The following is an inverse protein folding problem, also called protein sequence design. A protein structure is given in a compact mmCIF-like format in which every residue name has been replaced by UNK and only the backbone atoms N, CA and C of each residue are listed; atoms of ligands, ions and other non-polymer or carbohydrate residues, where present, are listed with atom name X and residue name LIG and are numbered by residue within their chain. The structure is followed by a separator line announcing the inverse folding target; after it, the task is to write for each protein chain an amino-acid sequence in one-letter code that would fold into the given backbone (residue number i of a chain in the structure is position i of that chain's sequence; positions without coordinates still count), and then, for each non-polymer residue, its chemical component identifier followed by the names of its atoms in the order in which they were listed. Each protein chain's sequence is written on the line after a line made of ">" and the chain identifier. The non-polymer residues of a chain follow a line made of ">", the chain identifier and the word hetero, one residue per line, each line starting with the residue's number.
data_IF_158861898008
#
_entry.id   IF_158861898008
#
_cell.length_a   1.000
_cell.length_b   1.000
_cell.length_c   1.000
_cell.angle_alpha   90.00
_cell.angle_beta   90.00
_cell.angle_gamma   90.00
#
_symmetry.space_group_name_H-M   'P 1'
#
loop_
_entity.id
_entity.type
_entity.pdbx_description
1 polymer ?
#
# COMPACT_ATOMS: atom_id res chain seq x y z
N UNK A 1 -14.05 -23.75 11.65
CA UNK A 1 -13.18 -23.19 12.38
C UNK A 1 -12.64 -22.53 12.99
N UNK A 2 -11.11 -23.37 11.87
CA UNK A 2 -9.84 -22.54 11.67
C UNK A 2 -9.86 -21.14 11.05
N UNK A 3 -10.89 -21.15 10.23
CA UNK A 3 -10.92 -19.71 10.15
C UNK A 3 -11.20 -18.71 10.28
N UNK A 4 -12.67 -18.79 11.10
CA UNK A 4 -12.48 -18.10 12.12
C UNK A 4 -12.18 -17.63 13.46
N UNK A 5 -11.27 -17.97 13.61
CA UNK A 5 -9.73 -18.09 14.58
C UNK A 5 -8.56 -17.52 14.02
N UNK A 6 -9.05 -17.00 12.91
CA UNK A 6 -7.81 -16.26 11.86
C UNK A 6 -6.69 -16.99 11.23
N UNK A 7 -6.90 -18.51 10.77
CA UNK A 7 -6.09 -18.70 10.11
C UNK A 7 -6.58 -18.34 7.93
N UNK A 8 -6.00 -19.00 7.66
CA UNK A 8 -5.94 -18.54 5.88
C UNK A 8 -5.65 -19.97 5.12
N UNK A 9 -5.84 -20.52 4.11
CA UNK A 9 -5.30 -21.12 3.01
C UNK A 9 -4.08 -20.75 2.81
N UNK A 10 -3.32 -22.10 3.11
CA UNK A 10 -1.99 -21.91 2.14
C UNK A 10 -1.72 -22.46 1.08
N UNK A 11 -1.49 -21.92 -0.12
CA UNK A 11 -1.44 -21.90 -1.74
C UNK A 11 -2.87 -22.36 -2.21
N UNK A 12 -2.76 -22.69 -3.55
CA UNK A 12 -4.03 -23.37 -3.90
C UNK A 12 -4.39 -24.43 -3.94
N UNK A 13 -5.58 -25.15 -4.05
CA UNK A 13 -6.41 -26.54 -3.97
C UNK A 13 -5.17 -27.62 -4.05
N UNK A 14 -4.47 -28.08 -3.45
CA UNK A 14 -3.86 -29.48 -4.34
C UNK A 14 -4.60 -30.47 -4.43
N UNK A 15 -4.45 -31.47 -5.90
CA UNK A 15 -5.13 -32.50 -6.12
C UNK A 15 -4.14 -33.67 -6.13
N UNK A 16 -4.71 -34.47 -5.60
CA UNK A 16 -3.89 -36.19 -5.18
C UNK A 16 -4.84 -36.82 -5.70
N UNK A 17 -4.17 -37.93 -6.27
CA UNK A 17 -5.48 -38.81 -6.96
C UNK A 17 -5.22 -40.20 -6.06
N UNK A 18 -6.01 -41.11 -5.37
CA UNK A 18 -6.15 -42.18 -5.16
C UNK A 18 -5.71 -42.96 -6.34
N UNK A 19 -5.31 -44.40 -5.52
CA UNK A 19 -4.95 -45.65 -6.81
C UNK A 19 -5.85 -46.02 -7.43
N UNK A 20 -6.91 -45.74 -7.01
CA UNK A 20 -8.60 -45.97 -7.79
C UNK A 20 -9.04 -44.77 -8.89
N UNK A 21 -7.99 -43.54 -8.95
CA UNK A 21 -8.15 -42.34 -9.56
C UNK A 21 -9.60 -40.84 -9.26
N UNK A 22 -9.62 -41.20 -7.79
CA UNK A 22 -10.42 -40.42 -7.10
C UNK A 22 -9.50 -39.50 -6.75
N UNK A 23 -9.98 -37.98 -7.21
CA UNK A 23 -9.52 -36.70 -7.04
C UNK A 23 -9.94 -36.46 -5.47
N UNK A 24 -8.76 -36.33 -5.22
CA UNK A 24 -8.95 -35.78 -3.43
C UNK A 24 -8.53 -34.15 -3.64
N UNK A 25 -9.01 -33.41 -3.27
CA UNK A 25 -8.58 -31.75 -3.34
C UNK A 25 -8.73 -31.27 -1.32
N UNK A 26 -6.99 -31.24 -1.29
CA UNK A 26 -6.79 -30.64 0.45
C UNK A 26 -6.64 -29.63 0.10
N UNK A 27 -7.00 -28.43 0.77
CA UNK A 27 -6.67 -27.16 1.52
C UNK A 27 -5.63 -27.65 3.00
N UNK A 28 -4.67 -26.94 2.73
CA UNK A 28 -3.35 -26.79 3.82
C UNK A 28 -4.03 -26.03 4.66
N UNK A 29 -3.78 -25.70 5.82
CA UNK A 29 -4.28 -24.66 7.05
C UNK A 29 -2.71 -24.68 7.79
N UNK A 30 -2.19 -23.51 7.75
CA UNK A 30 -1.29 -23.80 9.33
C UNK A 30 -1.21 -22.44 9.55
N UNK A 31 -0.95 -23.11 10.75
CA UNK A 31 -0.12 -22.04 12.37
C UNK A 31 0.52 -21.25 12.41
N UNK A 32 0.68 -20.19 12.27
CA UNK A 32 2.33 -19.77 12.46
C UNK A 32 3.31 -19.33 11.43
N UNK A 33 4.37 -19.11 11.44
CA UNK A 33 5.32 -18.73 10.38
C UNK A 33 5.63 -20.26 9.78
N UNK A 34 5.20 -20.11 8.31
CA UNK A 34 5.36 -21.15 7.55
C UNK A 34 6.15 -20.79 6.51
N UNK A 35 7.66 -20.62 7.20
CA UNK A 35 8.62 -20.25 6.19
C UNK A 35 9.56 -21.39 6.45
N UNK A 36 9.21 -22.64 6.76
CA UNK A 36 9.49 -24.27 6.89
C UNK A 36 8.57 -24.55 5.30
N UNK A 37 9.12 -25.32 4.70
CA UNK A 37 8.02 -26.46 3.68
C UNK A 37 7.24 -27.51 4.85
N UNK A 38 6.44 -27.59 4.07
CA UNK A 38 5.45 -28.51 4.64
C UNK A 38 5.72 -29.97 3.60
N UNK A 39 6.74 -30.52 3.87
CA UNK A 39 7.04 -32.34 3.95
C UNK A 39 5.64 -33.24 3.91
N UNK A 40 4.76 -33.24 2.71
CA UNK A 40 3.64 -34.19 2.63
C UNK A 40 4.57 -35.20 2.20
N UNK A 41 4.59 -36.22 2.55
CA UNK A 41 4.90 -37.72 2.07
C UNK A 41 3.80 -38.42 2.06
N UNK A 42 3.74 -38.75 0.58
CA UNK A 42 2.48 -39.94 0.05
C UNK A 42 3.20 -41.17 0.81
N UNK A 43 2.23 -42.10 0.88
CA UNK A 43 2.13 -43.46 1.95
C UNK A 43 2.92 -44.25 0.43
N UNK A 44 4.38 -44.50 0.41
CA UNK A 44 5.11 -45.07 -0.25
C UNK A 44 6.08 -44.53 -1.27
N UNK A 45 6.39 -43.07 -1.81
CA UNK A 45 7.28 -42.51 -2.19
C UNK A 45 8.19 -41.48 -1.89
N UNK A 46 9.12 -41.19 -2.53
CA UNK A 46 10.04 -39.80 -1.75
C UNK A 46 8.96 -38.76 -1.82
N UNK A 47 9.31 -37.87 -0.61
CA UNK A 47 8.68 -37.08 0.14
C UNK A 47 8.79 -36.02 -0.92
N UNK A 48 7.36 -35.31 -1.26
CA UNK A 48 7.46 -33.89 -2.13
C UNK A 48 7.57 -32.77 -1.03
N UNK A 49 8.83 -32.24 -1.36
CA UNK A 49 9.12 -30.50 -0.35
C UNK A 49 8.25 -29.69 -1.12
N UNK A 50 7.18 -29.44 -0.79
CA UNK A 50 6.40 -28.24 -0.70
C UNK A 50 6.84 -27.19 -0.37
N UNK A 51 7.97 -26.57 -0.59
CA UNK A 51 8.76 -25.08 -0.40
C UNK A 51 7.97 -24.22 -1.90
N UNK A 52 7.38 -23.42 -1.43
CA UNK A 52 6.41 -22.43 -2.35
C UNK A 52 6.68 -21.22 -2.25
N UNK A 53 7.48 -20.42 -1.06
CA UNK A 53 8.14 -19.10 -0.59
C UNK A 53 8.67 -18.51 -2.01
N UNK A 54 8.82 -19.02 -3.04
CA UNK A 54 9.34 -18.26 -4.17
C UNK A 54 9.01 -16.73 -4.25
N UNK A 55 10.34 -15.70 -4.27
CA UNK A 55 10.23 -14.73 -4.47
C UNK A 55 9.42 -14.22 -5.95
N UNK A 56 8.46 -13.14 -5.45
CA UNK A 56 7.42 -12.88 -7.06
C UNK A 56 8.26 -12.71 -8.20
N UNK A 57 7.99 -13.35 -9.16
CA UNK A 57 8.51 -12.93 -10.44
C UNK A 57 7.70 -11.67 -10.53
N UNK A 58 7.25 -11.38 -10.32
CA UNK A 58 6.80 -9.22 -10.90
C UNK A 58 6.14 -8.98 -9.95
N UNK A 59 5.59 -7.75 -9.46
CA UNK A 59 4.66 -6.93 -8.51
C UNK A 59 3.47 -6.58 -9.20
N UNK A 60 2.04 -6.56 -8.40
CA UNK A 60 1.35 -5.69 -8.79
C UNK A 60 1.79 -4.57 -8.22
N UNK A 61 1.68 -2.85 -8.74
CA UNK A 61 2.59 -2.10 -7.90
C UNK A 61 1.06 -1.07 -7.31
N UNK A 62 1.00 -0.95 -6.19
CA UNK A 62 -0.26 -0.08 -5.42
C UNK A 62 0.49 0.99 -4.96
N UNK A 63 0.41 2.39 -5.28
CA UNK A 63 0.65 3.70 -4.97
C UNK A 63 -0.24 4.01 -3.74
N UNK A 64 0.39 4.48 -2.42
CA UNK A 64 -0.43 4.99 -1.69
C UNK A 64 0.03 6.76 -0.83
N UNK A 65 -1.02 7.61 -1.56
CA UNK A 65 -0.71 8.65 -1.13
C UNK A 65 -1.58 9.75 -0.35
N UNK A 66 -1.56 11.32 -0.40
CA UNK A 66 -2.25 11.67 0.23
C UNK A 66 -1.71 12.21 1.86
N UNK A 67 -2.64 12.56 3.05
CA UNK A 67 -2.24 13.08 4.08
C UNK A 67 -2.40 11.92 4.92
N UNK A 68 -2.39 12.26 6.67
CA UNK A 68 -2.03 11.39 7.68
C UNK A 68 -3.59 10.41 7.86
N UNK A 69 -4.77 10.25 7.09
CA UNK A 69 -5.44 9.05 6.96
C UNK A 69 -4.87 7.81 6.03
N UNK A 70 -4.19 8.56 5.18
CA UNK A 70 -3.76 7.46 3.98
C UNK A 70 -2.32 6.96 4.36
N UNK A 71 -2.07 6.87 5.86
CA UNK A 71 -0.62 6.78 5.94
C UNK A 71 -0.92 6.27 7.70
N UNK A 72 0.29 5.59 8.67
CA UNK A 72 -0.03 4.94 9.63
C UNK A 72 0.12 6.22 11.19
N UNK A 73 -1.18 6.68 10.77
CA UNK A 73 -1.57 7.60 12.05
C UNK A 73 -2.53 6.83 12.83
N UNK A 74 -2.88 5.44 12.68
CA UNK A 74 -3.64 4.41 13.83
C UNK A 74 -2.46 4.50 15.50
N UNK A 75 -3.12 4.96 15.93
CA UNK A 75 -2.86 4.74 17.33
C UNK A 75 -2.39 3.50 18.62
N UNK A 76 -3.71 2.29 17.45
CA UNK A 76 -4.05 1.31 18.36
C UNK A 76 -2.62 0.52 18.44
N UNK A 77 -2.14 -0.29 19.29
CA UNK A 77 -1.07 -1.47 19.49
C UNK A 77 -0.86 -1.87 18.14
N UNK A 78 0.32 -1.90 17.66
CA UNK A 78 0.60 -2.85 16.44
C UNK A 78 0.77 -4.77 16.71
N UNK A 79 -0.08 -5.03 16.12
CA UNK A 79 0.17 -6.40 16.42
C UNK A 79 1.15 -7.67 14.81
N UNK A 80 2.26 -7.68 15.30
CA UNK A 80 3.07 -8.28 13.74
C UNK A 80 3.28 -9.66 14.30
N UNK A 81 2.20 -10.04 15.33
CA UNK A 81 2.44 -11.69 15.22
C UNK A 81 0.69 -11.85 14.71
N UNK A 82 0.11 -11.37 14.22
CA UNK A 82 -1.70 -11.15 13.84
C UNK A 82 -1.88 -10.42 12.46
N UNK A 83 -2.90 -9.74 12.78
CA UNK A 83 -3.31 -8.75 11.63
C UNK A 83 -2.26 -7.80 10.95
N UNK A 84 -0.95 -7.22 11.52
CA UNK A 84 -0.23 -6.57 10.98
C UNK A 84 0.84 -7.23 10.48
N UNK A 85 1.17 -9.01 10.57
CA UNK A 85 2.39 -9.85 10.29
C UNK A 85 2.71 -9.40 8.82
N UNK A 86 3.60 -8.61 8.10
CA UNK A 86 4.13 -9.43 6.87
C UNK A 86 3.70 -10.04 5.97
N UNK A 87 4.09 -10.41 5.08
CA UNK A 87 3.41 -11.22 4.06
C UNK A 87 4.94 -11.18 2.95
N UNK A 88 5.57 -12.67 2.98
CA UNK A 88 6.69 -12.95 1.85
C UNK A 88 6.57 -12.04 0.54
N UNK A 89 4.80 -12.13 -0.18
CA UNK A 89 4.51 -11.52 -1.32
C UNK A 89 4.54 -10.27 -1.55
N UNK A 90 4.73 -9.08 -0.20
CA UNK A 90 3.76 -8.06 0.15
C UNK A 90 5.14 -7.69 0.35
N UNK A 91 5.78 -6.54 -0.65
CA UNK A 91 6.93 -5.39 -0.47
C UNK A 91 6.30 -4.13 -0.48
N UNK A 92 7.63 -3.17 -0.34
CA UNK A 92 7.07 -2.07 -0.58
C UNK A 92 8.71 -0.72 -1.15
N UNK A 93 8.37 0.27 -1.46
CA UNK A 93 9.99 0.64 -1.77
C UNK A 93 10.23 1.63 -0.77
N UNK A 94 11.45 1.26 -0.21
CA UNK A 94 12.20 2.14 0.91
C UNK A 94 12.16 3.36 0.83
N UNK A 95 12.32 4.11 1.81
CA UNK A 95 12.93 5.96 2.60
C UNK A 95 13.55 5.80 3.36
N UNK A 96 13.58 4.95 4.57
CA UNK A 96 13.95 5.25 5.67
C UNK A 96 15.57 4.60 5.80
N UNK A 97 16.71 4.91 6.42
CA UNK A 97 17.35 4.31 6.60
C UNK A 97 17.84 2.65 6.72
N UNK A 98 16.77 2.10 7.80
CA UNK A 98 16.78 0.69 8.13
C UNK A 98 15.00 0.35 7.74
N UNK A 99 15.22 -1.01 7.54
CA UNK A 99 13.87 -1.52 7.06
C UNK A 99 12.91 -1.59 8.26
N UNK A 100 13.61 -1.89 9.54
CA UNK A 100 12.85 -1.53 10.42
C UNK A 100 13.61 -0.40 11.67
N UNK A 101 13.37 0.21 13.03
CA UNK A 101 13.97 1.10 13.60
C UNK A 101 15.01 -0.06 14.70
N UNK A 102 15.85 0.11 14.31
CA UNK A 102 17.45 -0.60 14.30
C UNK A 102 17.66 -1.88 13.54
N UNK A 103 16.40 -2.09 12.54
CA UNK A 103 16.50 -3.15 11.45
C UNK A 103 18.08 -3.47 10.97
N UNK A 104 17.79 -4.22 9.79
CA UNK A 104 18.71 -4.04 8.42
C UNK A 104 18.99 -3.04 7.45
N UNK A 105 20.30 -2.43 7.20
CA UNK A 105 20.19 -0.61 6.11
C UNK A 105 19.26 -1.35 5.07
N UNK A 106 18.65 -0.07 4.65
CA UNK A 106 18.61 -0.02 3.22
C UNK A 106 18.39 1.56 2.41
N UNK A 107 18.39 1.53 1.04
CA UNK A 107 18.59 2.43 0.11
C UNK A 107 17.15 2.76 -0.26
N UNK A 108 17.14 4.24 -0.13
CA UNK A 108 16.13 4.80 -1.06
C UNK A 108 15.58 3.61 -2.54
N UNK A 109 14.24 3.32 -2.82
CA UNK A 109 13.89 2.78 -3.37
C UNK A 109 14.76 1.10 -3.25
N UNK A 110 14.89 0.57 -2.67
CA UNK A 110 14.86 -0.77 -2.43
C UNK A 110 13.86 -1.39 -2.08
N UNK A 111 13.51 -2.68 -2.76
CA UNK A 111 12.21 -3.41 -2.31
C UNK A 111 12.66 -4.36 -1.14
N UNK A 112 11.65 -3.66 -0.29
CA UNK A 112 11.81 -4.31 1.13
C UNK A 112 10.77 -4.94 1.72
N UNK A 113 10.58 -5.95 2.95
CA UNK A 113 9.19 -6.26 3.43
C UNK A 113 8.44 -4.90 3.82
N UNK A 114 7.08 -5.12 3.27
CA UNK A 114 5.78 -4.52 4.24
C UNK A 114 5.27 -4.35 5.44
N UNK A 115 5.38 -3.64 6.10
CA UNK A 115 4.92 -3.67 7.80
C UNK A 115 3.51 -2.39 7.87
N UNK A 116 3.15 -2.96 9.04
CA UNK A 116 2.33 -1.91 9.61
C UNK A 116 2.65 -0.49 9.05
N UNK A 117 4.27 -0.10 9.51
CA UNK A 117 4.11 1.12 9.51
C UNK A 117 5.04 1.53 8.09
N UNK A 118 4.50 1.79 6.80
CA UNK A 118 5.38 2.26 6.03
C UNK A 118 6.40 3.08 6.00
N UNK A 119 7.44 3.23 4.70
CA UNK A 119 8.35 4.25 4.26
C UNK A 119 7.79 5.39 3.80
N UNK A 120 6.45 6.18 4.28
CA UNK A 120 6.15 7.23 3.42
C UNK A 120 6.99 8.63 4.01
N UNK A 121 6.24 9.74 3.83
CA UNK A 121 7.49 10.41 3.39
C UNK A 121 7.87 11.47 4.56
N UNK A 122 6.75 11.18 5.97
CA UNK A 122 7.21 11.32 7.12
C UNK A 122 7.26 10.06 8.02
N UNK A 123 8.66 10.08 8.71
CA UNK A 123 8.29 8.76 9.31
C UNK A 123 7.64 8.79 11.17
N UNK A 124 6.98 7.80 10.97
CA UNK A 124 6.21 7.86 12.18
C UNK A 124 6.32 6.58 12.57
N UNK A 125 7.40 5.67 12.60
CA UNK A 125 7.69 4.32 13.08
C UNK A 125 8.56 4.58 14.64
N UNK A 126 8.78 5.70 15.20
CA UNK A 126 9.28 6.24 16.43
C UNK A 126 7.87 6.68 17.24
N UNK A 127 7.06 6.99 16.49
CA UNK A 127 5.84 7.25 17.49
C UNK A 127 4.86 5.73 18.51
N UNK A 128 5.57 5.19 19.24
CA UNK A 128 5.39 4.26 20.02
C UNK A 128 4.12 4.43 20.67
N UNK A 129 3.05 3.20 20.62
CA UNK A 129 2.06 3.19 21.56
C UNK A 129 3.02 3.00 22.90
N UNK A 130 1.95 3.37 24.25
CA UNK A 130 2.76 3.34 25.50
C UNK A 130 2.88 1.91 26.43
N UNK A 131 2.37 0.74 25.60
CA UNK A 131 2.66 -0.09 26.03
C UNK A 131 3.09 -1.57 24.74
N UNK A 132 4.04 -0.44 24.02
CA UNK A 132 4.49 -1.34 23.20
C UNK A 132 5.84 -2.30 23.50
N UNK A 133 5.93 -3.27 23.07
CA UNK A 133 7.21 -4.12 23.18
C UNK A 133 7.84 -4.14 21.77
N UNK A 134 8.96 -3.66 22.14
CA UNK A 134 9.55 -3.27 20.74
C UNK A 134 10.71 -4.54 20.14
N UNK A 135 11.00 -5.61 21.02
CA UNK A 135 11.59 -6.59 20.89
C UNK A 135 10.32 -7.43 20.16
N UNK A 136 9.28 -7.18 19.88
CA UNK A 136 8.49 -8.07 19.25
C UNK A 136 7.86 -7.07 18.01
N UNK A 137 8.78 -6.43 17.47
CA UNK A 137 8.31 -5.56 16.68
C UNK A 137 7.08 -4.71 16.42
N UNK A 138 6.60 -4.09 17.43
CA UNK A 138 5.43 -3.46 17.99
C UNK A 138 5.85 -2.17 17.90
N UNK A 139 6.41 -1.19 17.02
CA UNK A 139 7.35 -0.30 16.89
C UNK A 139 6.01 0.71 16.12
N UNK A 140 6.19 2.30 16.34
CA UNK A 140 5.37 3.18 15.65
C UNK A 140 3.68 2.89 15.75
N UNK A 141 3.32 3.52 15.07
CA UNK A 141 1.58 4.10 14.32
C UNK A 141 1.60 2.50 13.38
N UNK A 142 -0.30 2.42 13.22
CA UNK A 142 -0.08 1.99 12.51
C UNK A 142 -1.40 2.40 11.07
N UNK A 143 -0.51 1.51 9.83
CA UNK A 143 -1.54 2.38 8.47
C UNK A 143 -1.85 1.06 7.50
N UNK A 144 -3.32 1.28 7.00
CA UNK A 144 -3.82 0.63 6.08
C UNK A 144 -3.07 0.05 4.76
N UNK A 145 -2.36 0.26 4.71
CA UNK A 145 -1.36 0.37 3.28
C UNK A 145 -1.39 -1.52 3.30
N UNK A 146 -0.82 -1.95 4.04
CA UNK A 146 -0.43 -3.79 4.47
C UNK A 146 -1.50 -4.26 4.40
N UNK A 147 -2.87 -3.87 5.24
CA UNK A 147 -4.09 -4.47 5.10
C UNK A 147 -4.91 -4.36 3.76
N UNK A 148 -4.53 -3.45 3.35
CA UNK A 148 -5.16 -3.15 1.69
C UNK A 148 -4.38 -4.57 0.61
N UNK A 149 -3.35 -4.71 1.17
CA UNK A 149 -2.04 -5.53 -0.08
C UNK A 149 -2.91 -6.65 0.43
N UNK A 150 -2.80 -7.56 1.77
CA UNK A 150 -3.26 -8.27 2.10
C UNK A 150 -4.46 -9.12 1.79
N UNK A 151 -5.50 -7.97 1.43
CA UNK A 151 -6.71 -8.06 1.42
C UNK A 151 -6.94 -8.10 -0.69
N UNK A 152 -6.06 -7.72 -1.37
CA UNK A 152 -5.71 -7.74 -2.58
C UNK A 152 -4.83 -9.12 -2.70
N UNK A 153 -4.04 -9.61 -2.27
CA UNK A 153 -3.42 -10.82 -2.52
C UNK A 153 -3.98 -12.22 -3.19
N UNK A 154 -5.40 -12.42 -2.47
CA UNK A 154 -5.50 -14.01 -3.27
C UNK A 154 -6.65 -13.59 -4.54
N UNK A 155 -6.45 -12.51 -5.07
CA UNK A 155 -7.10 -11.66 -6.10
C UNK A 155 -6.02 -11.97 -7.54
N UNK A 156 -4.73 -11.91 -6.94
CA UNK A 156 -3.36 -11.99 -8.38
C UNK A 156 -2.81 -13.15 -8.46
N UNK A 157 -2.33 -13.64 -9.47
CA UNK A 157 -1.30 -14.86 -9.66
C UNK A 157 -0.66 -14.90 -8.67
N UNK A 158 -0.51 -16.25 -8.34
CA UNK A 158 0.64 -16.93 -7.28
C UNK A 158 1.90 -16.62 -7.25
N UNK A 159 2.44 -16.91 -8.54
CA UNK A 159 3.72 -16.33 -8.82
C UNK A 159 3.97 -14.44 -8.95
N UNK A 160 2.87 -13.77 -8.87
CA UNK A 160 2.99 -11.92 -8.31
C UNK A 160 2.86 -11.72 -7.17
N UNK A 161 3.49 -10.68 -6.53
CA UNK A 161 3.17 -9.87 -5.45
C UNK A 161 2.46 -8.66 -5.38
N UNK A 162 2.28 -7.77 -4.22
CA UNK A 162 2.05 -6.73 -4.33
C UNK A 162 3.30 -5.61 -3.74
N UNK A 163 3.65 -4.62 -4.62
CA UNK A 163 4.86 -3.66 -4.51
C UNK A 163 3.75 -2.02 -4.31
N UNK A 164 4.00 -2.14 -2.75
CA UNK A 164 3.91 -0.75 -2.05
C UNK A 164 4.25 0.78 -2.59
N UNK A 165 3.40 1.51 -2.84
CA UNK A 165 4.98 2.87 -3.07
C UNK A 165 4.45 3.82 -2.05
N UNK A 166 4.35 4.05 -0.90
CA UNK A 166 4.04 4.74 0.13
C UNK A 166 4.78 5.99 0.01
N UNK A 167 4.10 7.45 -0.02
CA UNK A 167 4.12 8.68 -0.80
C UNK A 167 3.33 9.29 0.34
N UNK A 168 2.94 9.50 1.40
CA UNK A 168 1.90 9.77 2.38
C UNK A 168 2.69 11.18 2.72
N UNK A 169 2.16 11.78 3.27
CA UNK A 169 2.23 13.27 4.23
C UNK A 169 1.12 13.86 5.32
N UNK A 170 1.43 13.20 6.70
CA UNK A 170 0.22 13.53 7.32
C UNK A 170 0.73 15.85 7.35
N UNK A 171 -0.33 16.06 7.37
CA UNK A 171 -0.74 17.52 7.45
C UNK A 171 -0.56 18.20 6.38
N UNK A 172 -0.15 17.23 5.10
CA UNK A 172 -0.35 18.28 3.33
C UNK A 172 -1.59 18.61 2.99
N UNK A 173 -1.21 19.67 2.40
CA UNK A 173 -2.49 20.34 1.71
C UNK A 173 -2.40 20.53 0.40
N UNK A 174 -3.08 20.92 -0.60
CA UNK A 174 -2.87 21.75 -2.02
C UNK A 174 -2.37 23.05 -1.99
N UNK A 175 -3.76 23.58 -1.12
CA UNK A 175 -3.77 24.93 -0.76
C UNK A 175 -3.02 26.19 0.32
N UNK A 176 -2.44 24.90 1.44
CA UNK A 176 -1.63 25.40 2.31
C UNK A 176 -0.49 24.67 2.29
N UNK A 177 1.06 24.81 3.46
CA UNK A 177 1.57 24.11 3.65
C UNK A 177 2.78 24.57 2.97
N UNK A 178 4.34 24.23 3.42
CA UNK A 178 5.32 24.42 2.42
C UNK A 178 5.81 23.44 1.47
N UNK A 179 6.42 24.01 0.21
CA UNK A 179 6.91 23.25 -0.67
C UNK A 179 8.09 22.01 -0.26
N UNK A 180 9.41 22.86 0.49
CA UNK A 180 10.18 21.84 1.12
C UNK A 180 11.12 21.45 -0.45
N UNK A 181 11.44 20.42 -0.26
CA UNK A 181 12.38 20.01 -1.52
C UNK A 181 12.36 18.46 -1.81
N UNK A 182 13.19 18.01 -3.05
CA UNK A 182 13.10 17.07 -3.46
C UNK A 182 14.78 16.69 -3.79
N UNK A 183 15.21 15.46 -3.92
CA UNK A 183 16.20 14.85 -4.44
C UNK A 183 15.96 13.50 -5.13
N UNK A 184 16.61 13.10 -6.22
CA UNK A 184 17.05 11.77 -6.67
C UNK A 184 17.26 10.44 -5.59
N UNK A 185 18.01 10.99 -5.18
CA UNK A 185 18.37 10.30 -3.95
C UNK A 185 17.70 10.01 -2.25
N UNK A 186 16.85 10.73 -2.45
CA UNK A 186 15.98 10.81 -0.92
C UNK A 186 14.53 11.26 -1.35
N UNK A 187 14.05 11.53 -2.61
CA UNK A 187 12.79 11.73 -2.53
C UNK A 187 12.22 13.05 -2.13
N UNK A 188 11.08 13.43 -1.65
CA UNK A 188 10.66 14.53 -1.10
C UNK A 188 11.23 14.46 0.04
N UNK A 189 11.49 16.14 0.85
CA UNK A 189 11.80 16.34 1.92
C UNK A 189 10.99 15.95 3.09
N UNK A 190 11.12 15.63 4.47
CA UNK A 190 10.23 15.87 5.89
C UNK A 190 9.25 17.02 5.94
N UNK A 191 9.68 18.05 5.46
CA UNK A 191 9.01 19.75 5.52
C UNK A 191 8.17 19.89 4.35
N UNK A 192 8.00 19.00 3.26
CA UNK A 192 7.23 19.26 2.10
C UNK A 192 5.94 19.13 2.47
N UNK A 193 5.11 20.01 2.85
CA UNK A 193 3.71 20.06 2.92
C UNK A 193 2.79 20.41 1.97
N UNK A 194 2.86 20.93 0.65
CA UNK A 194 2.34 21.01 -0.55
C UNK A 194 1.71 20.21 -1.34
N UNK A 195 1.10 19.66 -1.90
CA UNK A 195 0.68 18.78 -2.97
C UNK A 195 0.64 20.05 -3.75
N UNK A 196 0.48 19.65 -5.35
CA UNK A 196 0.32 19.87 -6.57
C UNK A 196 1.50 19.68 -7.34
N UNK A 197 1.37 20.18 -8.87
CA UNK A 197 2.09 19.70 -10.03
C UNK A 197 3.58 20.56 -9.81
N UNK A 198 4.49 19.64 -10.18
CA UNK A 198 5.59 20.35 -9.87
C UNK A 198 6.46 20.26 -8.73
N UNK A 199 5.60 20.07 -7.42
CA UNK A 199 6.36 20.09 -6.11
C UNK A 199 6.36 19.17 -5.65
N UNK A 200 7.49 18.90 -4.52
CA UNK A 200 8.50 17.96 -3.99
C UNK A 200 7.36 16.84 -3.63
N UNK A 201 6.32 16.64 -3.39
CA UNK A 201 5.29 15.47 -3.04
C UNK A 201 5.08 15.05 -4.14
N UNK A 202 4.86 16.06 -5.22
CA UNK A 202 4.04 15.22 -6.45
C UNK A 202 5.25 14.45 -7.56
N UNK A 203 6.64 15.58 -7.28
CA UNK A 203 7.68 14.45 -7.30
C UNK A 203 8.74 13.26 -7.13
N UNK A 204 8.34 12.99 -5.91
CA UNK A 204 8.14 12.21 -5.23
C UNK A 204 7.21 10.41 -5.29
N UNK A 205 6.33 11.15 -5.54
CA UNK A 205 4.75 10.72 -6.17
C UNK A 205 5.43 10.12 -7.78
N UNK A 206 5.58 10.97 -8.60
CA UNK A 206 5.39 10.17 -9.48
C UNK A 206 6.86 9.51 -10.00
N UNK A 207 8.09 10.04 -9.23
CA UNK A 207 9.29 9.21 -9.31
C UNK A 207 9.28 8.19 -8.40
N UNK A 208 8.87 8.03 -7.62
CA UNK A 208 8.79 6.50 -6.97
C UNK A 208 7.78 5.54 -7.87
N UNK A 209 6.51 6.24 -7.90
CA UNK A 209 5.79 5.11 -9.28
C UNK A 209 6.52 4.38 -10.07
N UNK A 210 7.39 5.60 -10.64
CA UNK A 210 8.25 5.07 -11.96
C UNK A 210 9.20 4.01 -11.55
N UNK A 211 10.11 4.03 -10.70
CA UNK A 211 10.62 3.63 -9.72
C UNK A 211 10.61 1.97 -9.77
N UNK A 212 9.20 1.67 -9.09
CA UNK A 212 8.62 0.78 -8.61
C UNK A 212 8.39 -0.26 -10.37
N UNK A 213 7.76 0.70 -10.97
CA UNK A 213 7.86 0.02 -12.66
C UNK A 213 8.97 -0.52 -13.21
N UNK A 214 9.85 0.20 -13.20
CA UNK A 214 11.27 0.27 -13.88
C UNK A 214 12.05 -1.09 -13.40
N UNK A 215 11.62 -1.57 -11.75
CA UNK A 215 12.74 -2.68 -11.26
C UNK A 215 12.21 -4.09 -12.23
N UNK A 216 11.26 -4.09 -12.72
CA UNK A 216 10.92 -5.42 -13.56
C UNK A 216 9.41 -4.46 -14.66
N UNK A 217 10.18 -5.04 -15.94
CA UNK A 217 9.09 -4.58 -17.17
C UNK A 217 7.88 -5.51 -17.22
N UNK A 218 7.48 -6.24 -16.41
CA UNK A 218 6.11 -7.08 -15.76
C UNK A 218 5.48 -6.79 -14.65
N UNK A 219 5.73 -5.17 -14.07
CA UNK A 219 5.44 -4.72 -13.03
C UNK A 219 3.85 -4.23 -13.84
N UNK A 220 3.23 -4.30 -12.74
CA UNK A 220 1.73 -3.55 -13.43
C UNK A 220 1.77 -2.31 -12.36
N UNK A 221 1.47 -1.09 -12.58
CA UNK A 221 0.64 -0.20 -11.94
C UNK A 221 -0.73 -0.52 -11.58
N UNK A 222 -1.44 -0.79 -10.74
CA UNK A 222 -2.80 -1.37 -10.75
C UNK A 222 -3.84 -0.18 -9.81
N UNK A 223 -3.17 0.62 -9.01
CA UNK A 223 -4.33 1.44 -8.60
C UNK A 223 -3.91 2.66 -7.62
N UNK A 224 -3.83 3.87 -7.58
CA UNK A 224 -3.29 4.95 -6.47
C UNK A 224 -4.38 4.49 -5.50
N UNK A 225 -3.96 4.81 -4.25
CA UNK A 225 -4.74 4.82 -3.08
C UNK A 225 -4.82 6.51 -2.77
N UNK A 226 -5.59 7.16 -2.70
CA UNK A 226 -5.64 8.10 -2.20
C UNK A 226 -6.39 8.98 -1.23
N UNK A 227 -5.62 9.41 0.21
CA UNK A 227 -6.84 9.98 0.98
C UNK A 227 -6.20 11.39 1.53
N UNK A 228 -6.92 12.49 0.83
CA UNK A 228 -6.23 13.93 1.27
C UNK A 228 -7.29 14.35 0.96
N UNK A 229 -7.42 16.24 2.08
CA UNK A 229 -8.09 16.80 2.04
C UNK A 229 -8.50 17.76 3.25
N UNK A 230 -8.18 17.35 4.50
CA UNK A 230 -8.35 17.59 5.52
C UNK A 230 -7.60 18.91 5.64
N UNK A 231 -6.78 19.31 5.40
CA UNK A 231 -5.70 20.92 5.85
C UNK A 231 -6.39 21.45 4.33
N UNK A 232 -6.82 21.05 3.43
CA UNK A 232 -7.39 22.21 2.50
C UNK A 232 -8.49 23.14 3.16
N UNK A 233 -8.94 22.69 4.16
CA UNK A 233 -10.14 23.13 5.01
C UNK A 233 -10.18 24.27 5.53
N UNK A 234 -8.53 24.22 6.23
CA UNK A 234 -8.36 25.90 6.21
C UNK A 234 -7.66 27.03 5.56
N UNK A 235 -7.29 26.26 4.45
CA UNK A 235 -6.85 27.01 3.02
C UNK A 235 -7.64 27.86 2.10
N UNK A 236 -7.85 27.47 1.01
CA UNK A 236 -9.06 27.64 -0.04
C UNK A 236 -9.31 26.58 -0.45
N UNK A 237 -10.62 26.01 0.26
CA UNK A 237 -11.06 24.71 -0.18
C UNK A 237 -11.45 24.21 -1.54
N UNK A 238 -11.98 25.64 -2.12
CA UNK A 238 -12.82 25.96 -3.80
C UNK A 238 -11.59 25.44 -4.83
N UNK A 239 -10.06 26.20 -4.16
CA UNK A 239 -9.14 25.26 -5.30
C UNK A 239 -8.98 24.17 -5.45
N UNK A 240 -9.32 22.97 -4.19
CA UNK A 240 -8.79 21.69 -4.09
C UNK A 240 -8.73 20.84 -5.34
N UNK A 241 -10.02 20.93 -5.92
CA UNK A 241 -10.93 20.09 -6.77
C UNK A 241 -10.21 20.40 -8.15
N UNK A 242 -9.66 21.59 -8.51
CA UNK A 242 -9.06 22.15 -9.35
C UNK A 242 -7.35 21.69 -9.59
N UNK A 243 -6.93 21.79 -8.34
CA UNK A 243 -5.38 21.26 -7.88
C UNK A 243 -5.48 19.73 -8.18
N UNK A 244 -6.67 18.88 -7.44
CA UNK A 244 -6.48 17.49 -7.12
C UNK A 244 -6.35 17.31 -9.06
N UNK A 245 -7.63 17.93 -9.67
CA UNK A 245 -7.34 17.01 -11.04
C UNK A 245 -6.23 17.54 -11.93
N UNK A 246 -5.73 18.65 -11.90
CA UNK A 246 -4.44 18.84 -12.83
C UNK A 246 -3.11 17.85 -12.09
N UNK A 247 -2.75 17.21 -10.65
CA UNK A 247 -2.13 16.66 -10.41
C UNK A 247 -2.86 15.16 -11.00
N UNK A 248 -3.77 14.99 -10.69
CA UNK A 248 -4.33 13.37 -11.55
C UNK A 248 -4.05 13.50 -12.99
N UNK A 249 -4.16 14.68 -13.58
CA UNK A 249 -4.02 14.46 -15.16
C UNK A 249 -2.46 14.43 -15.42
N UNK A 250 -1.23 15.12 -14.57
CA UNK A 250 -0.02 15.44 -14.89
C UNK A 250 0.52 13.55 -14.38
N UNK A 251 -0.12 13.43 -13.68
CA UNK A 251 0.24 11.78 -13.40
C UNK A 251 -0.11 11.13 -14.47
N UNK A 252 -1.11 11.16 -15.00
CA UNK A 252 -0.94 10.30 -15.88
C UNK A 252 -0.25 10.43 -17.33
N UNK A 253 -0.30 11.68 -17.90
CA UNK A 253 0.37 11.92 -18.82
C UNK A 253 2.13 11.85 -18.68
N UNK A 254 2.61 11.65 -17.34
CA UNK A 254 4.03 11.63 -17.23
C UNK A 254 4.22 10.16 -17.14
N UNK A 255 3.14 9.35 -16.96
CA UNK A 255 3.22 7.90 -17.25
C UNK A 255 3.53 7.32 -18.64
N UNK A 256 3.16 8.12 -19.42
CA UNK A 256 2.31 7.94 -21.20
C UNK A 256 3.97 6.83 -21.69
N UNK A 257 5.27 7.01 -21.20
CA UNK A 257 6.40 6.07 -21.45
C UNK A 257 5.97 4.55 -20.85
N UNK A 258 5.62 4.72 -20.34
CA UNK A 258 4.82 3.21 -19.19
C UNK A 258 3.50 2.68 -19.16
N UNK A 259 2.96 3.17 -20.86
CA UNK A 259 1.16 2.87 -20.49
C UNK A 259 1.16 1.45 -20.38
N UNK A 260 2.22 0.71 -21.02
CA UNK A 260 2.25 -0.70 -21.09
C UNK A 260 2.33 -1.60 -19.97
N UNK A 261 2.75 -0.99 -18.68
CA UNK A 261 2.86 -1.56 -17.43
C UNK A 261 1.52 -0.87 -16.71
N UNK A 262 0.90 0.25 -17.12
CA UNK A 262 -0.60 0.86 -16.13
C UNK A 262 -1.80 -0.86 -16.47
N UNK A 263 -2.43 -0.88 -15.70
CA UNK A 263 -3.70 -2.15 -15.93
C UNK A 263 -4.41 -1.05 -16.66
N UNK A 264 -5.24 -2.08 -17.56
CA UNK A 264 -5.70 -1.66 -18.73
C UNK A 264 -4.70 -1.21 -20.16
N UNK A 265 -3.90 -1.32 -19.88
CA UNK A 265 -2.61 -0.90 -20.86
C UNK A 265 -2.70 1.09 -21.40
N UNK A 266 -3.35 1.75 -20.11
CA UNK A 266 -3.56 3.02 -20.13
C UNK A 266 -3.19 3.59 -19.01
N UNK A 267 -2.45 4.96 -18.94
CA UNK A 267 -2.26 5.29 -17.86
C UNK A 267 -4.02 6.10 -17.02
N UNK A 268 -4.54 6.11 -17.88
CA UNK A 268 -6.31 6.36 -17.54
C UNK A 268 -6.76 5.21 -16.68
N UNK A 269 -6.56 4.41 -17.39
CA UNK A 269 -6.66 3.00 -16.63
C UNK A 269 -6.81 2.54 -15.62
N UNK A 270 -5.85 3.35 -15.01
CA UNK A 270 -5.11 3.29 -13.57
C UNK A 270 -6.42 4.06 -12.56
N UNK A 271 -7.12 3.18 -12.08
CA UNK A 271 -8.04 3.64 -10.99
C UNK A 271 -7.77 4.55 -9.54
N UNK A 272 -8.10 5.51 -9.40
CA UNK A 272 -7.90 6.41 -8.30
C UNK A 272 -8.63 6.12 -7.10
N UNK A 273 -8.15 5.64 -6.25
CA UNK A 273 -9.33 4.81 -5.04
C UNK A 273 -9.30 6.26 -3.86
N UNK A 274 -10.06 7.25 -4.31
CA UNK A 274 -10.06 8.15 -3.27
C UNK A 274 -11.28 8.12 -2.32
N UNK A 275 -10.20 7.82 -0.63
CA UNK A 275 -10.93 7.44 0.69
C UNK A 275 -11.91 8.81 0.93
N UNK A 276 -12.62 8.69 1.66
CA UNK A 276 -13.42 9.28 2.66
C UNK A 276 -12.47 9.90 3.96
N UNK A 277 -13.46 10.99 5.06
CA UNK A 277 -12.40 11.27 6.13
C UNK A 277 -12.97 11.00 7.16
N UNK A 278 -12.56 11.19 8.45
CA UNK A 278 -13.24 11.09 9.46
C UNK A 278 -14.63 11.80 10.52
N UNK A 279 -15.45 11.32 11.05
CA UNK A 279 -16.74 12.19 11.51
C UNK A 279 -15.91 13.43 12.03
N UNK A 280 -14.96 13.40 12.98
CA UNK A 280 -14.34 14.83 13.09
C UNK A 280 -14.96 15.67 12.11
N UNK A 281 -13.68 15.55 10.58
CA UNK A 281 -13.70 16.45 9.80
C UNK A 281 -14.89 16.74 9.21
N UNK A 282 -16.07 15.77 9.05
CA UNK A 282 -17.01 16.06 8.63
C UNK A 282 -17.56 17.03 9.17
N UNK A 283 -17.93 16.88 10.63
CA UNK A 283 -18.94 17.62 11.77
C UNK A 283 -17.81 19.49 11.63
N UNK A 284 -16.45 19.42 11.39
CA UNK A 284 -15.95 20.36 11.66
C UNK A 284 -16.79 21.73 10.62
N UNK A 285 -16.56 21.11 9.50
CA UNK A 285 -16.36 22.07 8.73
C UNK A 285 -17.42 21.36 7.55
N UNK A 286 -19.10 21.29 7.65
CA UNK A 286 -19.42 20.75 6.86
C UNK A 286 -19.14 20.86 4.68
N UNK A 287 -19.39 22.53 4.79
CA UNK A 287 -19.27 23.23 3.50
C UNK A 287 -17.95 22.81 3.17
N UNK A 288 -16.80 23.03 4.01
CA UNK A 288 -15.38 22.71 3.17
C UNK A 288 -15.64 21.07 3.21
N UNK A 289 -16.03 19.99 3.93
CA UNK A 289 -16.16 18.84 3.60
C UNK A 289 -16.98 18.71 2.67
N UNK A 290 -18.31 18.85 1.87
CA UNK A 290 -19.03 18.88 0.89
C UNK A 290 -18.12 19.90 -0.28
N UNK A 291 -17.13 20.49 -0.15
CA UNK A 291 -16.21 21.10 -1.27
C UNK A 291 -15.15 20.29 -1.47
N UNK A 292 -14.85 19.74 -0.98
CA UNK A 292 -13.70 18.95 -1.04
C UNK A 292 -13.83 17.37 -1.29
N UNK A 293 -14.37 16.79 -0.27
CA UNK A 293 -14.59 15.17 -0.79
C UNK A 293 -15.89 15.58 -1.58
N UNK A 294 -16.51 16.05 -1.71
CA UNK A 294 -17.40 16.12 -2.84
C UNK A 294 -17.18 16.32 -4.32
N UNK A 295 -15.78 16.68 -4.30
CA UNK A 295 -14.94 16.89 -5.23
C UNK A 295 -14.57 15.66 -5.88
N UNK A 296 -14.79 14.39 -4.60
CA UNK A 296 -14.26 12.96 -5.80
C UNK A 296 -15.42 12.22 -6.06
N UNK A 297 -16.58 12.65 -5.46
CA UNK A 297 -17.77 11.75 -6.53
C UNK A 297 -18.16 12.31 -7.63
N UNK A 298 -18.61 10.89 -8.10
CA UNK A 298 -19.14 11.22 -9.62
C UNK A 298 -18.28 11.44 -10.53
N UNK A 299 -16.89 10.89 -10.49
CA UNK A 299 -15.93 10.92 -11.39
C UNK A 299 -15.01 9.54 -12.42
N UNK A 300 -16.49 8.53 -12.52
CA UNK A 300 -16.00 7.68 -12.98
C UNK A 300 -15.39 7.51 -14.09
N UNK A 301 -16.22 8.38 -14.72
CA UNK A 301 -15.47 8.32 -16.32
C UNK A 301 -14.22 9.07 -16.12
N UNK A 302 -13.49 9.41 -15.22
CA UNK A 302 -11.91 10.01 -15.04
C UNK A 302 -11.29 8.77 -14.34
N UNK A 303 -11.94 7.51 -13.81
CA UNK A 303 -11.56 6.47 -13.08
C UNK A 303 -11.38 6.84 -12.03
N UNK A 304 -11.76 7.73 -11.26
CA UNK A 304 -11.68 8.28 -9.84
C UNK A 304 -12.67 7.76 -9.08
N UNK A 305 -12.69 6.99 -8.32
CA UNK A 305 -13.59 6.03 -7.09
C UNK A 305 -13.80 6.85 -5.68
N UNK A 306 -14.81 7.37 -5.68
CA UNK A 306 -14.94 7.50 -4.02
C UNK A 306 -15.57 6.59 -3.19
N UNK A 307 -14.77 5.96 -1.96
CA UNK A 307 -14.81 5.39 -1.05
C UNK A 307 -15.13 5.86 0.26
N UNK A 308 -16.43 5.36 0.75
CA UNK A 308 -16.76 6.33 2.12
C UNK A 308 -16.03 5.35 2.85
N UNK A 309 -16.32 5.95 4.06
CA UNK A 309 -16.24 4.65 5.23
C UNK A 309 -16.92 4.39 5.91
N UNK A 310 -17.58 2.84 5.80
CA UNK A 310 -18.45 2.28 6.69
C UNK A 310 -18.54 3.02 7.72
N UNK A 311 -19.70 3.36 8.17
CA UNK A 311 -20.00 3.45 9.64
C UNK A 311 -20.70 2.54 9.59
#
# INVERSE_FOLDING_TARGET
>A
QKIREGWQPYGGPFSSYTDDGAALIQAIVAEGDVSTPVVVKPTGGEGAVISATRDPEYYFVVVLAGQSNSMAYGEGLPLPETYDRPDPRIKQLARRSTVTPGGAACKYNDIIPADHCLHDVQDMSRLNHPKADLSKGQYGTVGQGLHIAKKLLPFIPANAGILLVPCCRGGSAFTTGADGTYSDAGGASENSTRWGVDKPLYKDLIGRTKAALKKNPKNVLFAVVWMQGEFDFGGTPANHAAQFGALVDKFRADLADMAGQCVGGSADGVPWICGDTTYFWKQKNESSYQTVYGSYKNKTEKNIHFVPFMT
#
